data_IF_919748150774
#
_entry.id   IF_919748150774
#
_cell.length_a   1.000
_cell.length_b   1.000
_cell.length_c   1.000
_cell.angle_alpha   90.00
_cell.angle_beta   90.00
_cell.angle_gamma   90.00
#
_symmetry.space_group_name_H-M   'P 1'
#
loop_
_entity.id
_entity.type
_entity.pdbx_description
1 polymer ?
#
# COMPACT_ATOMS: atom_id res chain seq x y z
N UNK A 1 -4.71 -30.58 -2.48
CA UNK A 1 -4.60 -28.80 -2.56
C UNK A 1 -6.27 -28.38 -1.95
N UNK A 2 -6.20 -27.92 -0.17
CA UNK A 2 -7.40 -27.46 -0.15
C UNK A 2 -7.99 -26.44 -0.38
N UNK A 3 -9.35 -26.41 -1.05
CA UNK A 3 -10.21 -25.16 -1.15
C UNK A 3 -9.71 -23.45 -0.48
N UNK A 4 -9.52 -23.20 -1.42
CA UNK A 4 -9.19 -21.19 -1.32
C UNK A 4 -10.48 -21.00 -1.00
N UNK A 5 -10.43 -19.79 -0.01
CA UNK A 5 -11.62 -18.91 0.93
C UNK A 5 -12.21 -18.42 0.08
N UNK A 6 -13.61 -18.09 0.54
CA UNK A 6 -14.92 -17.81 -1.21
C UNK A 6 -15.53 -16.68 -0.23
N UNK A 7 -15.53 -16.56 0.77
CA UNK A 7 -16.09 -16.11 1.93
C UNK A 7 -14.69 -15.29 3.52
N UNK A 8 -14.80 -13.76 2.88
CA UNK A 8 -13.88 -13.04 3.84
C UNK A 8 -14.78 -11.89 4.68
N UNK A 9 -14.44 -12.00 6.00
CA UNK A 9 -14.78 -10.83 6.64
C UNK A 9 -13.59 -10.16 7.57
N UNK A 10 -13.81 -9.33 7.91
CA UNK A 10 -12.79 -8.34 9.14
C UNK A 10 -13.31 -8.77 10.30
N UNK A 11 -12.55 -9.24 10.91
CA UNK A 11 -12.70 -9.68 12.68
C UNK A 11 -11.79 -8.36 13.26
N UNK A 12 -12.36 -7.98 14.47
CA UNK A 12 -11.84 -7.45 15.39
C UNK A 12 -12.34 -7.40 17.08
N UNK A 13 -11.78 -7.59 17.77
CA UNK A 13 -12.09 -7.86 19.37
C UNK A 13 -13.16 -6.51 19.59
N UNK A 14 -14.34 -6.45 20.51
CA UNK A 14 -15.38 -5.55 20.89
C UNK A 14 -14.42 -4.78 21.86
N UNK A 15 -13.32 -5.59 22.82
CA UNK A 15 -12.35 -4.61 23.76
C UNK A 15 -10.95 -4.86 22.96
N UNK A 16 -10.18 -3.89 22.79
CA UNK A 16 -9.27 -3.67 22.46
C UNK A 16 -7.98 -4.36 23.38
N UNK A 17 -8.18 -4.31 24.36
CA UNK A 17 -7.53 -4.93 25.32
C UNK A 17 -7.63 -6.90 24.64
N UNK A 18 -8.71 -6.78 24.16
CA UNK A 18 -8.37 -8.61 23.77
C UNK A 18 -8.00 -9.13 22.45
N UNK A 19 -7.67 -8.15 21.60
CA UNK A 19 -7.35 -7.95 20.49
C UNK A 19 -6.25 -8.85 20.30
N UNK A 20 -5.36 -8.97 21.10
CA UNK A 20 -4.21 -10.00 21.18
C UNK A 20 -4.66 -11.33 21.24
N UNK A 21 -5.41 -12.02 22.28
CA UNK A 21 -6.11 -12.86 22.48
C UNK A 21 -6.60 -13.18 21.48
N UNK A 22 -7.65 -12.48 20.76
CA UNK A 22 -7.87 -12.65 19.42
C UNK A 22 -7.64 -13.48 18.16
N UNK A 23 -6.34 -12.60 18.11
CA UNK A 23 -5.24 -12.91 17.17
C UNK A 23 -4.51 -14.29 17.32
N UNK A 24 -4.63 -14.27 18.48
CA UNK A 24 -3.93 -15.99 19.01
C UNK A 24 -4.45 -16.91 18.77
N UNK A 25 -5.87 -16.83 19.20
CA UNK A 25 -7.02 -18.08 18.87
C UNK A 25 -7.14 -17.79 17.10
N UNK A 26 -7.26 -16.93 16.39
CA UNK A 26 -7.43 -16.81 15.06
C UNK A 26 -6.33 -17.73 14.21
N UNK A 27 -5.03 -17.43 14.96
CA UNK A 27 -3.79 -18.23 14.35
C UNK A 27 -4.13 -19.33 14.48
N UNK A 28 -4.24 -19.94 15.87
CA UNK A 28 -4.81 -21.65 16.13
C UNK A 28 -5.71 -22.10 15.28
N UNK A 29 -6.97 -21.45 15.01
CA UNK A 29 -7.61 -22.01 14.16
C UNK A 29 -7.59 -22.15 12.73
N UNK A 30 -6.57 -21.08 12.31
CA UNK A 30 -5.80 -21.71 10.63
C UNK A 30 -4.52 -22.52 10.66
N UNK A 31 -4.43 -22.86 11.82
CA UNK A 31 -3.15 -23.97 12.13
C UNK A 31 -3.89 -25.14 11.89
N UNK A 32 -4.76 -24.91 12.55
CA UNK A 32 -6.37 -26.04 12.94
C UNK A 32 -6.81 -26.87 11.77
N UNK A 33 -7.54 -25.54 10.96
CA UNK A 33 -8.11 -25.92 9.44
C UNK A 33 -7.41 -25.14 8.42
N UNK A 34 -6.99 -25.91 7.61
CA UNK A 34 -6.48 -25.28 6.50
C UNK A 34 -7.05 -24.87 5.48
N UNK A 35 -8.04 -24.25 5.58
CA UNK A 35 -9.47 -24.13 4.62
C UNK A 35 -9.87 -22.53 5.04
N UNK A 36 -9.16 -21.94 6.22
CA UNK A 36 -9.23 -20.48 6.53
C UNK A 36 -7.80 -19.94 6.07
N UNK A 37 -7.92 -18.64 6.23
CA UNK A 37 -6.87 -17.91 6.07
C UNK A 37 -7.03 -16.72 6.90
N UNK A 38 -5.86 -16.42 6.96
CA UNK A 38 -5.85 -15.15 7.85
C UNK A 38 -4.68 -13.72 7.49
N UNK A 39 -5.04 -13.15 7.03
CA UNK A 39 -4.42 -11.76 6.69
C UNK A 39 -4.63 -10.77 6.97
N UNK A 40 -3.31 -9.96 7.40
CA UNK A 40 -3.49 -8.24 8.19
C UNK A 40 -3.25 -7.39 7.48
N UNK A 41 -4.02 -6.82 6.97
CA UNK A 41 -4.25 -5.30 6.58
C UNK A 41 -3.19 -4.32 6.76
N UNK A 42 -1.80 -3.80 6.97
CA UNK A 42 -1.43 -2.75 8.10
C UNK A 42 -2.12 -1.51 7.86
N UNK A 43 -2.32 -1.48 6.07
CA UNK A 43 -2.77 -0.07 5.69
C UNK A 43 -4.28 0.31 6.19
N UNK A 44 -5.20 -0.40 6.00
CA UNK A 44 -6.64 -0.53 6.75
C UNK A 44 -6.64 -0.89 8.07
N UNK A 45 -5.65 -1.55 8.95
CA UNK A 45 -5.67 -1.57 9.99
C UNK A 45 -6.49 -2.81 10.56
N UNK A 46 -6.79 -3.98 9.51
CA UNK A 46 -7.69 -4.68 9.58
C UNK A 46 -7.27 -6.29 9.70
N UNK A 47 -7.61 -7.19 10.46
CA UNK A 47 -7.17 -8.18 9.95
C UNK A 47 -8.34 -9.16 9.65
N UNK A 48 -8.55 -9.55 8.47
CA UNK A 48 -9.07 -10.56 7.82
C UNK A 48 -9.47 -11.60 7.97
N UNK A 49 -10.34 -12.67 7.93
CA UNK A 49 -10.75 -14.34 8.02
C UNK A 49 -11.45 -14.59 6.43
N UNK A 50 -10.76 -15.29 5.68
CA UNK A 50 -11.01 -16.04 5.01
C UNK A 50 -11.47 -17.55 5.53
N UNK A 51 -12.72 -17.99 4.74
CA UNK A 51 -13.52 -19.17 5.49
C UNK A 51 -14.55 -19.36 4.36
N UNK A 52 -14.90 -20.80 4.16
CA UNK A 52 -15.47 -21.23 3.05
C UNK A 52 -17.39 -20.90 2.80
N UNK A 53 -17.77 -20.34 3.76
CA UNK A 53 -18.63 -19.40 3.63
C UNK A 53 -19.77 -19.04 5.35
N UNK A 54 -21.22 -18.63 4.64
CA UNK A 54 -21.65 -18.55 6.05
C UNK A 54 -21.71 -19.06 7.30
N UNK A 55 -21.87 -20.54 7.02
CA UNK A 55 -22.12 -21.68 8.10
C UNK A 55 -20.94 -21.63 8.57
N UNK A 56 -19.86 -21.80 7.54
CA UNK A 56 -18.52 -22.27 8.91
C UNK A 56 -17.99 -20.37 9.81
N UNK A 57 -18.47 -19.36 9.12
CA UNK A 57 -18.56 -18.17 9.59
C UNK A 57 -18.96 -18.18 10.90
N UNK A 58 -20.29 -18.71 10.86
CA UNK A 58 -21.36 -19.33 12.38
C UNK A 58 -20.60 -19.99 13.25
N UNK A 59 -19.93 -21.08 13.03
CA UNK A 59 -19.04 -21.76 13.54
C UNK A 59 -18.21 -21.35 14.21
N UNK A 60 -17.07 -20.38 14.02
CA UNK A 60 -15.95 -19.76 14.04
C UNK A 60 -16.92 -18.39 15.64
N UNK A 61 -17.73 -18.02 14.79
CA UNK A 61 -18.60 -17.06 15.89
C UNK A 61 -19.21 -17.82 16.76
N UNK A 62 -19.98 -19.13 16.50
CA UNK A 62 -19.72 -19.67 18.14
C UNK A 62 -18.83 -20.05 18.77
N UNK A 63 -17.75 -20.62 18.26
CA UNK A 63 -16.11 -20.80 18.90
C UNK A 63 -15.66 -19.86 19.92
N UNK A 64 -15.91 -18.43 19.27
CA UNK A 64 -15.66 -17.20 20.24
C UNK A 64 -16.25 -17.39 21.38
N UNK A 65 -17.63 -16.97 21.19
CA UNK A 65 -18.36 -16.67 22.28
C UNK A 65 -18.67 -18.29 23.35
N UNK A 66 -18.82 -19.43 23.16
CA UNK A 66 -19.36 -20.49 24.03
C UNK A 66 -17.81 -21.14 24.31
N UNK A 67 -17.07 -21.08 23.61
CA UNK A 67 -15.90 -21.68 24.63
C UNK A 67 -15.02 -20.79 24.50
N UNK A 68 -14.27 -19.41 24.20
CA UNK A 68 -13.40 -18.56 24.30
C UNK A 68 -14.13 -17.33 25.20
N UNK A 69 -15.44 -17.24 25.35
CA UNK A 69 -15.93 -16.57 26.13
C UNK A 69 -15.66 -14.59 25.80
N UNK A 70 -15.39 -14.66 24.55
CA UNK A 70 -14.49 -13.20 24.22
C UNK A 70 -16.01 -12.85 23.03
N UNK A 71 -16.41 -11.76 22.88
CA UNK A 71 -16.91 -11.03 21.84
C UNK A 71 -16.25 -10.40 20.92
N UNK A 72 -16.35 -10.97 19.59
CA UNK A 72 -15.86 -10.69 18.25
C UNK A 72 -17.08 -9.85 17.93
N UNK A 73 -15.97 -9.23 16.74
CA UNK A 73 -17.22 -8.02 15.81
C UNK A 73 -16.96 -8.85 14.59
N UNK A 74 -17.60 -9.14 13.91
CA UNK A 74 -17.31 -9.61 12.30
C UNK A 74 -18.06 -8.57 11.36
N UNK A 75 -17.50 -7.75 10.51
CA UNK A 75 -17.71 -6.93 9.76
C UNK A 75 -17.35 -7.12 8.06
N UNK A 76 -18.02 -6.33 7.19
CA UNK A 76 -17.27 -6.47 5.46
C UNK A 76 -16.00 -5.76 5.53
N UNK A 77 -14.91 -6.60 4.92
CA UNK A 77 -13.88 -6.29 4.73
C UNK A 77 -13.97 -4.83 4.37
N UNK A 78 -12.77 -3.60 4.61
CA UNK A 78 -12.80 -2.37 4.10
C UNK A 78 -12.02 -2.81 2.29
N UNK A 79 -12.36 -2.58 1.21
CA UNK A 79 -11.10 -2.32 0.18
C UNK A 79 -10.18 -1.32 0.16
N UNK A 80 -9.36 -1.54 -0.09
CA UNK A 80 -8.03 -0.13 -0.08
C UNK A 80 -8.30 -0.06 -1.31
N UNK A 81 -8.90 1.10 -1.79
CA UNK A 81 -8.68 2.16 -2.58
C UNK A 81 -8.15 2.91 -3.13
N UNK A 82 -7.21 2.50 -4.40
CA UNK A 82 -6.22 3.61 -4.68
C UNK A 82 -6.61 4.57 -5.96
N UNK A 83 -5.92 5.52 -5.64
CA UNK A 83 -5.91 6.51 -6.53
C UNK A 83 -5.26 6.63 -7.38
N UNK A 84 -5.46 6.91 -8.54
CA UNK A 84 -4.82 7.59 -9.79
C UNK A 84 -4.92 8.69 -10.71
N UNK A 85 -3.56 8.77 -11.40
CA UNK A 85 -3.63 10.21 -12.14
C UNK A 85 -4.62 10.32 -13.27
N UNK A 86 -5.21 11.34 -13.99
CA UNK A 86 -5.90 10.51 -15.35
C UNK A 86 -5.34 11.88 -16.17
N UNK A 87 -4.81 12.86 -15.69
CA UNK A 87 -4.24 13.91 -16.63
C UNK A 87 -2.49 13.56 -16.37
N UNK A 88 -1.81 14.65 -17.50
CA UNK A 88 -0.22 14.84 -17.53
C UNK A 88 -0.50 16.34 -16.85
N UNK A 89 1.10 16.36 -15.79
CA UNK A 89 1.01 17.58 -14.90
C UNK A 89 2.34 17.52 -14.68
N UNK A 90 2.88 18.62 -14.75
CA UNK A 90 4.26 19.47 -14.56
C UNK A 90 4.35 20.45 -13.17
N UNK A 91 5.49 19.99 -12.42
CA UNK A 91 5.36 20.86 -11.67
C UNK A 91 7.18 21.04 -11.48
N UNK A 92 7.27 22.26 -10.97
CA UNK A 92 8.86 22.53 -9.66
C UNK A 92 8.70 23.05 -8.62
N UNK A 93 9.85 22.25 -7.46
CA UNK A 93 9.60 22.79 -6.64
C UNK A 93 11.16 22.83 -6.41
N UNK A 94 11.54 24.52 -5.44
CA UNK A 94 12.95 24.95 -5.15
C UNK A 94 13.11 25.21 -3.83
N UNK A 95 13.56 24.19 -3.07
CA UNK A 95 14.19 24.61 -1.55
C UNK A 95 15.54 25.37 -1.54
N UNK A 96 14.85 26.27 -0.84
CA UNK A 96 16.11 26.78 -0.74
C UNK A 96 16.19 27.66 0.89
N UNK A 97 16.75 26.85 1.61
CA UNK A 97 17.34 27.96 3.44
C UNK A 97 18.45 27.69 3.61
N UNK A 98 18.72 29.14 3.80
CA UNK A 98 19.98 29.73 4.55
C UNK A 98 19.82 30.26 5.89
N UNK A 99 20.21 29.96 6.55
CA UNK A 99 20.27 30.23 8.21
C UNK A 99 21.44 29.77 8.79
N UNK A 100 22.22 30.80 8.59
CA UNK A 100 24.32 30.77 9.39
C UNK A 100 24.42 29.24 9.01
N UNK A 101 25.63 29.80 7.92
CA UNK A 101 26.55 28.91 7.48
C UNK A 101 26.65 28.38 5.83
N UNK A 102 26.93 27.13 5.61
CA UNK A 102 26.71 26.78 4.25
C UNK A 102 24.72 26.81 3.43
N UNK A 103 24.31 27.16 2.96
CA UNK A 103 22.98 27.02 2.53
C UNK A 103 22.80 25.97 1.89
N UNK A 104 20.96 25.10 2.27
CA UNK A 104 20.55 24.61 1.25
C UNK A 104 19.92 24.44 0.11
N UNK A 105 20.27 24.04 -1.04
CA UNK A 105 19.64 24.20 -2.30
C UNK A 105 19.08 22.93 -3.22
N UNK A 106 18.05 23.07 -3.62
CA UNK A 106 17.76 21.97 -4.62
C UNK A 106 16.76 22.22 -5.17
N UNK A 107 16.75 22.42 -6.84
CA UNK A 107 15.14 22.48 -7.44
C UNK A 107 14.86 21.00 -8.50
N UNK A 108 13.99 21.25 -8.42
CA UNK A 108 13.34 19.45 -9.22
C UNK A 108 12.02 20.09 -10.22
N UNK A 109 12.52 19.68 -11.23
CA UNK A 109 11.18 20.17 -12.17
C UNK A 109 10.90 18.28 -12.76
N UNK A 110 9.55 18.32 -12.56
CA UNK A 110 9.00 16.92 -12.78
C UNK A 110 7.62 16.94 -13.70
N UNK A 111 7.76 16.18 -14.87
CA UNK A 111 6.71 15.71 -15.11
C UNK A 111 5.81 14.48 -14.80
N UNK A 112 4.12 14.20 -14.61
CA UNK A 112 4.06 13.06 -14.02
C UNK A 112 2.70 13.09 -15.00
N UNK A 113 2.31 11.25 -15.41
CA UNK A 113 1.80 11.34 -16.73
C UNK A 113 1.01 10.41 -16.50
N UNK A 114 -0.01 9.79 -16.35
CA UNK A 114 -0.89 7.95 -16.46
C UNK A 114 0.05 7.33 -17.39
N UNK A 115 0.53 6.13 -16.19
CA UNK A 115 1.00 4.99 -16.92
C UNK A 115 0.12 4.14 -17.84
N UNK A 116 -0.07 3.29 -19.12
CA UNK A 116 -0.78 2.57 -19.49
C UNK A 116 0.72 1.38 -20.61
N UNK A 117 0.17 0.52 -20.28
CA UNK A 117 0.71 -0.58 -20.77
C UNK A 117 0.85 -0.45 -22.59
N UNK A 118 1.82 -0.08 -23.43
CA UNK A 118 2.29 0.29 -24.66
C UNK A 118 2.03 1.71 -24.49
N UNK A 119 2.31 2.58 -23.86
CA UNK A 119 2.40 3.99 -23.67
C UNK A 119 3.80 4.47 -24.46
N UNK A 120 3.47 5.36 -25.77
CA UNK A 120 4.36 5.85 -26.64
C UNK A 120 5.24 6.86 -25.47
N UNK A 121 6.93 6.72 -25.29
CA UNK A 121 7.59 7.54 -24.50
C UNK A 121 6.99 8.69 -24.82
N UNK A 122 7.53 9.74 -23.49
CA UNK A 122 7.19 11.24 -23.82
C UNK A 122 8.17 11.70 -24.41
N UNK A 123 7.49 12.70 -25.69
CA UNK A 123 8.74 13.65 -26.47
C UNK A 123 9.49 14.71 -26.09
N UNK A 124 8.82 15.31 -24.66
CA UNK A 124 8.65 16.97 -24.93
C UNK A 124 10.25 17.28 -24.13
N UNK A 125 11.04 15.75 -23.44
CA UNK A 125 12.56 15.54 -23.13
C UNK A 125 13.16 14.72 -23.07
N UNK A 126 13.96 14.18 -23.64
CA UNK A 126 14.93 13.94 -23.76
C UNK A 126 15.31 12.64 -22.59
N UNK A 127 14.71 11.67 -22.89
CA UNK A 127 14.82 10.24 -21.87
C UNK A 127 16.57 9.79 -21.88
N UNK A 128 17.22 9.90 -20.87
CA UNK A 128 18.97 8.96 -20.61
C UNK A 128 18.48 8.39 -20.05
N UNK A 129 17.93 8.04 -19.26
CA UNK A 129 17.56 6.54 -18.44
C UNK A 129 16.06 6.49 -18.04
N UNK A 130 15.77 5.13 -18.05
CA UNK A 130 14.34 4.37 -17.77
C UNK A 130 14.56 3.62 -16.64
N UNK A 131 13.45 3.69 -15.54
CA UNK A 131 13.81 2.81 -14.28
C UNK A 131 12.30 2.37 -14.55
N UNK A 132 11.83 1.03 -13.88
CA UNK A 132 10.97 0.32 -13.84
C UNK A 132 10.74 -0.59 -12.39
N UNK A 133 10.25 0.31 -11.17
CA UNK A 133 9.74 -0.10 -9.82
C UNK A 133 8.52 -0.61 -9.81
N UNK A 134 8.28 -2.33 -9.42
CA UNK A 134 6.97 -2.24 -9.26
C UNK A 134 6.90 -1.96 -7.96
N UNK A 135 5.34 -1.53 -7.69
CA UNK A 135 5.06 -1.15 -6.26
C UNK A 135 4.08 -2.52 -5.77
N UNK A 136 4.16 -2.30 -4.33
CA UNK A 136 3.92 -3.46 -3.21
C UNK A 136 2.72 -4.10 -3.55
N UNK A 137 1.74 -2.85 -4.23
CA UNK A 137 0.40 -3.36 -4.44
C UNK A 137 0.04 -3.18 -5.86
N UNK A 138 1.07 -3.97 -6.62
CA UNK A 138 0.81 -4.25 -7.97
C UNK A 138 0.73 -3.05 -8.74
N UNK A 139 0.98 -1.93 -8.39
CA UNK A 139 0.74 -0.38 -9.16
C UNK A 139 2.52 -0.48 -10.13
N UNK A 140 2.55 -0.05 -11.07
CA UNK A 140 3.92 0.22 -11.74
C UNK A 140 4.22 1.47 -11.69
N UNK A 141 5.59 2.34 -11.34
CA UNK A 141 6.27 3.52 -11.61
C UNK A 141 7.43 3.35 -12.48
N UNK A 142 6.93 4.26 -13.77
CA UNK A 142 7.84 4.58 -14.57
C UNK A 142 8.71 5.35 -14.65
N UNK A 143 10.21 5.31 -14.21
CA UNK A 143 11.02 6.60 -13.60
C UNK A 143 12.01 6.79 -14.82
N UNK A 144 11.70 8.32 -15.36
CA UNK A 144 12.35 8.53 -16.70
C UNK A 144 13.33 9.75 -16.65
N UNK A 145 14.67 9.41 -16.53
CA UNK A 145 15.73 9.99 -15.96
C UNK A 145 15.98 11.21 -17.30
N UNK A 146 15.54 11.99 -17.36
CA UNK A 146 15.48 13.49 -18.70
C UNK A 146 16.54 14.59 -18.23
N UNK A 147 17.94 14.46 -16.83
CA UNK A 147 18.80 15.37 -16.98
C UNK A 147 19.50 15.92 -17.46
N UNK A 148 19.93 17.12 -18.31
CA UNK A 148 20.95 17.38 -19.25
C UNK A 148 21.86 18.20 -18.56
N UNK A 149 23.24 17.87 -18.92
CA UNK A 149 24.52 18.81 -18.48
C UNK A 149 24.79 18.26 -16.75
N UNK A 150 24.50 17.26 -16.44
CA UNK A 150 24.89 17.15 -14.65
C UNK A 150 24.19 18.15 -13.87
N UNK A 151 23.07 18.76 -14.59
CA UNK A 151 22.26 20.03 -13.46
C UNK A 151 21.68 19.43 -11.93
N UNK A 152 21.63 17.46 -12.19
CA UNK A 152 21.67 17.01 -11.11
C UNK A 152 22.70 16.13 -10.91
N UNK A 153 23.21 15.78 -9.68
CA UNK A 153 24.23 14.69 -9.63
C UNK A 153 23.37 14.00 -9.52
N UNK A 154 24.04 12.80 -9.61
CA UNK A 154 23.36 11.35 -9.68
C UNK A 154 23.43 10.67 -8.32
N UNK A 155 24.27 10.95 -7.49
CA UNK A 155 24.42 10.98 -6.12
C UNK A 155 22.55 10.95 -5.43
N UNK A 156 22.15 12.42 -5.79
CA UNK A 156 20.92 12.45 -5.35
C UNK A 156 19.81 12.18 -5.94
N UNK A 157 19.61 11.30 -7.12
CA UNK A 157 18.89 10.34 -7.94
C UNK A 157 18.03 9.21 -6.40
N UNK A 158 19.06 8.70 -6.01
CA UNK A 158 17.79 8.14 -5.07
C UNK A 158 17.01 8.56 -4.15
N UNK A 159 17.29 9.89 -3.73
CA UNK A 159 16.31 10.68 -2.72
C UNK A 159 15.55 11.31 -3.43
N UNK A 160 15.63 11.61 -4.50
CA UNK A 160 14.30 11.83 -5.52
C UNK A 160 13.50 10.67 -5.74
N UNK A 161 13.75 9.59 -5.94
CA UNK A 161 12.82 8.60 -6.18
C UNK A 161 12.12 8.03 -5.29
N UNK A 162 13.10 8.17 -3.63
CA UNK A 162 12.37 7.67 -2.05
C UNK A 162 11.57 8.86 -1.81
N UNK A 163 11.33 10.12 -2.77
CA UNK A 163 10.08 10.96 -1.96
C UNK A 163 9.00 10.64 -2.86
N UNK A 164 9.12 10.67 -3.80
CA UNK A 164 8.51 9.70 -5.25
C UNK A 164 7.29 8.63 -4.44
N UNK A 165 8.21 7.97 -3.68
CA UNK A 165 7.66 6.56 -3.25
C UNK A 165 6.78 6.99 -2.30
N UNK A 166 7.14 7.70 -1.02
CA UNK A 166 6.63 8.13 -0.50
C UNK A 166 5.27 8.65 -0.61
N UNK A 167 5.43 9.62 -1.57
CA UNK A 167 4.29 10.14 -1.84
C UNK A 167 2.95 9.37 -2.88
N UNK A 168 3.92 8.29 -2.81
CA UNK A 168 2.84 7.11 -4.11
C UNK A 168 2.20 6.40 -3.18
N UNK A 169 2.73 6.33 -1.41
CA UNK A 169 2.00 5.67 -0.26
C UNK A 169 0.80 6.40 0.08
N UNK A 170 1.00 7.74 -0.08
CA UNK A 170 0.34 8.77 0.72
C UNK A 170 -0.33 10.24 -0.75
N UNK A 171 -1.14 9.41 -1.22
CA UNK A 171 -1.65 10.72 -1.78
C UNK A 171 -2.97 11.74 -1.21
N UNK A 172 -3.33 12.42 -1.77
CA UNK A 172 -4.24 13.15 -1.52
C UNK A 172 -5.62 12.56 -0.66
N UNK A 173 -5.67 11.25 -1.36
CA UNK A 173 -6.94 10.74 -1.06
C UNK A 173 -6.75 9.75 -0.12
N UNK A 174 -6.23 8.49 -0.64
CA UNK A 174 -5.38 7.26 -0.67
C UNK A 174 -4.13 7.37 -0.93
N UNK A 175 -3.11 6.09 -1.13
CA UNK A 175 -2.29 5.61 -1.84
C UNK A 175 -2.34 5.39 -3.47
N UNK A 176 -1.31 5.79 -4.40
CA UNK A 176 -1.87 4.97 -5.79
C UNK A 176 -1.39 4.11 -6.03
#
# INVERSE_FOLDING_TARGET
EFPKPIYTVAVKAANSSDDEKVGGILIEMVNSDRSLTLENSRELRQTILGCQGELHLNTIKWYFTNVHKLEVNFTDPKIPYRETITKSAESMYRHKKQSGGSGQFGEVHMLIEPYYDGMPNQTKYPIRGTETHELPWGGKLIFNNCIVGGSIDARFMPAILKGIMEKLEQGPLTGS
#
